data_IF_069249777344
#
_entry.id   IF_069249777344
#
_cell.length_a   1.000
_cell.length_b   1.000
_cell.length_c   1.000
_cell.angle_alpha   90.00
_cell.angle_beta   90.00
_cell.angle_gamma   90.00
#
_symmetry.space_group_name_H-M   'P 1'
#
loop_
_entity.id
_entity.type
_entity.pdbx_description
1 polymer ?
#
# COMPACT_ATOMS: atom_id res chain seq x y z
N UNK A 1 -23.38 11.48 59.14
CA UNK A 1 -22.33 12.26 59.08
C UNK A 1 -22.86 12.61 58.29
N UNK A 2 -23.69 14.09 58.03
CA UNK A 2 -23.96 15.03 57.25
C UNK A 2 -24.64 14.47 55.85
N UNK A 3 -25.79 14.80 55.47
CA UNK A 3 -26.73 16.14 55.00
C UNK A 3 -26.72 16.45 53.51
N UNK A 4 -27.98 15.96 53.08
CA UNK A 4 -28.76 16.56 52.35
C UNK A 4 -28.67 17.59 51.39
N UNK A 5 -29.68 17.37 50.14
CA UNK A 5 -30.96 17.70 49.92
C UNK A 5 -31.35 18.11 48.63
N UNK A 6 -32.19 17.24 47.76
CA UNK A 6 -33.31 18.47 47.47
C UNK A 6 -32.99 19.35 47.20
N UNK A 7 -34.22 19.92 45.94
CA UNK A 7 -35.54 19.89 45.65
C UNK A 7 -35.93 20.98 44.09
N UNK A 8 -37.01 20.26 43.47
CA UNK A 8 -37.60 20.97 42.37
C UNK A 8 -37.42 20.98 40.92
N UNK A 9 -38.53 20.59 40.52
CA UNK A 9 -38.66 21.06 38.88
C UNK A 9 -40.19 22.04 38.76
N UNK A 10 -39.31 22.98 37.95
CA UNK A 10 -40.52 24.22 37.52
C UNK A 10 -40.59 24.29 36.11
N UNK A 11 -41.46 24.41 35.27
CA UNK A 11 -41.65 24.78 34.21
C UNK A 11 -42.46 26.33 33.51
N UNK A 12 -42.23 26.98 32.14
CA UNK A 12 -43.45 27.59 31.37
C UNK A 12 -43.37 28.79 31.58
N UNK A 13 -43.60 29.40 30.48
CA UNK A 13 -43.76 30.20 28.82
C UNK A 13 -44.23 31.37 29.80
N UNK A 14 -44.08 32.46 29.07
CA UNK A 14 -44.59 34.16 28.68
C UNK A 14 -43.65 35.29 28.39
N UNK A 15 -44.94 35.89 27.60
CA UNK A 15 -44.36 36.77 26.48
C UNK A 15 -44.62 38.41 27.21
N UNK A 16 -43.52 38.99 26.18
CA UNK A 16 -43.87 40.39 26.10
C UNK A 16 -44.43 41.50 26.67
N UNK A 17 -44.13 43.05 25.72
CA UNK A 17 -44.09 43.55 24.73
C UNK A 17 -43.82 44.89 24.87
N UNK A 18 -43.59 45.47 23.25
CA UNK A 18 -43.59 46.51 22.52
C UNK A 18 -42.52 47.89 22.81
N UNK A 19 -41.92 48.70 21.30
CA UNK A 19 -41.96 49.81 21.16
C UNK A 19 -40.59 50.09 19.75
N UNK A 20 -41.23 51.49 19.34
CA UNK A 20 -41.15 51.10 17.78
C UNK A 20 -40.30 51.85 16.65
N UNK A 21 -39.23 51.78 15.47
CA UNK A 21 -38.72 52.14 14.64
C UNK A 21 -38.09 53.22 14.85
N UNK A 22 -37.52 53.78 13.57
CA UNK A 22 -36.96 53.13 12.33
C UNK A 22 -35.69 53.92 11.76
N UNK A 23 -34.68 53.16 11.18
CA UNK A 23 -33.83 53.74 9.53
C UNK A 23 -32.92 54.92 9.73
N UNK A 24 -31.80 54.75 9.26
CA UNK A 24 -31.70 55.91 8.30
C UNK A 24 -30.04 55.00 7.71
N UNK A 25 -29.68 54.92 6.42
CA UNK A 25 -28.96 54.81 5.33
C UNK A 25 -27.16 55.66 5.43
N UNK A 26 -26.84 54.42 4.79
CA UNK A 26 -25.74 54.94 4.31
C UNK A 26 -25.00 53.95 3.55
N UNK A 27 -24.59 54.08 2.42
CA UNK A 27 -24.01 53.33 1.42
C UNK A 27 -22.19 52.25 1.54
N UNK A 28 -22.45 51.72 0.79
CA UNK A 28 -20.74 51.31 0.58
C UNK A 28 -19.77 49.86 0.59
N UNK A 29 -19.98 48.83 0.41
CA UNK A 29 -19.15 47.98 -0.49
C UNK A 29 -19.49 46.90 -0.90
N UNK A 30 -19.16 45.84 -1.61
CA UNK A 30 -19.11 44.94 -2.35
C UNK A 30 -18.17 44.04 -1.68
N UNK A 31 -18.18 42.66 -1.36
CA UNK A 31 -17.34 41.78 -1.08
C UNK A 31 -18.23 40.21 -1.40
N UNK A 32 -18.34 40.00 -2.31
CA UNK A 32 -18.67 38.59 -2.86
C UNK A 32 -17.47 37.70 -2.90
N UNK A 33 -17.53 37.05 -1.78
CA UNK A 33 -16.34 35.72 -1.09
C UNK A 33 -16.61 34.30 -0.92
N UNK A 34 -16.67 33.61 -2.34
CA UNK A 34 -16.01 32.27 -2.40
C UNK A 34 -16.96 30.91 -1.23
N UNK A 35 -17.82 30.64 -1.70
CA UNK A 35 -18.26 29.20 -1.69
C UNK A 35 -16.99 28.35 -2.19
N UNK A 36 -16.60 27.36 -1.44
CA UNK A 36 -15.62 26.08 -1.74
C UNK A 36 -16.44 25.83 -2.55
N UNK A 37 -15.64 25.08 -3.78
CA UNK A 37 -16.29 25.06 -4.97
C UNK A 37 -16.00 23.33 -4.83
N UNK A 38 -17.06 22.19 -5.02
CA UNK A 38 -16.54 20.71 -4.64
C UNK A 38 -15.46 20.10 -5.63
N UNK A 39 -14.66 19.66 -4.65
CA UNK A 39 -13.55 19.43 -5.11
C UNK A 39 -13.57 18.21 -6.62
N UNK A 40 -13.77 18.63 -7.53
CA UNK A 40 -13.90 17.29 -8.51
C UNK A 40 -12.84 15.97 -8.39
N UNK A 41 -13.78 14.87 -7.86
CA UNK A 41 -13.12 13.42 -8.23
C UNK A 41 -12.11 13.55 -9.31
N UNK A 42 -10.49 13.70 -8.47
CA UNK A 42 -9.35 13.21 -9.96
C UNK A 42 -9.77 11.88 -10.32
N UNK A 43 -10.12 11.81 -11.23
CA UNK A 43 -10.54 10.70 -12.62
C UNK A 43 -9.64 9.56 -12.35
N UNK A 44 -9.47 8.25 -11.83
CA UNK A 44 -8.63 7.21 -11.57
C UNK A 44 -8.34 6.97 -12.98
N UNK A 45 -6.34 7.02 -12.59
CA UNK A 45 -5.45 6.99 -13.76
C UNK A 45 -6.18 5.99 -14.58
N UNK A 46 -6.17 5.83 -15.75
CA UNK A 46 -7.17 4.48 -16.39
C UNK A 46 -5.64 3.30 -16.97
N UNK A 47 -4.41 4.22 -16.96
CA UNK A 47 -3.50 2.89 -16.95
C UNK A 47 -3.71 1.87 -16.37
N UNK A 48 -3.44 0.72 -16.69
CA UNK A 48 -3.35 -0.73 -16.00
C UNK A 48 -2.19 -0.89 -14.79
N UNK A 49 -2.43 -1.59 -14.04
CA UNK A 49 -1.11 -1.32 -12.69
C UNK A 49 -0.63 -2.60 -13.04
N UNK A 50 0.81 -1.71 -12.08
CA UNK A 50 1.75 -3.14 -12.33
C UNK A 50 1.67 -2.74 -10.43
N UNK A 51 1.27 -4.05 -9.77
CA UNK A 51 1.54 -3.88 -8.13
C UNK A 51 2.82 -4.62 -7.69
N UNK A 52 3.57 -3.88 -6.90
CA UNK A 52 4.70 -4.48 -6.44
C UNK A 52 4.66 -4.38 -4.91
N UNK A 53 4.90 -6.21 -4.49
CA UNK A 53 4.49 -6.17 -3.20
C UNK A 53 6.13 -6.62 -3.04
N UNK A 54 6.71 -6.02 -2.00
CA UNK A 54 7.62 -6.40 -1.20
C UNK A 54 7.60 -5.62 0.15
N UNK A 55 9.16 -5.83 0.36
CA UNK A 55 10.15 -5.46 1.11
C UNK A 55 10.38 -4.15 1.59
N UNK A 56 11.66 -3.84 2.32
CA UNK A 56 12.42 -2.57 2.22
C UNK A 56 12.57 -2.13 1.22
N UNK A 57 13.40 -2.92 0.33
CA UNK A 57 13.59 -2.54 -0.91
C UNK A 57 12.70 -2.11 -1.89
N UNK A 58 11.33 -2.48 -1.96
CA UNK A 58 10.51 -2.04 -2.67
C UNK A 58 10.02 -0.93 -1.76
N UNK A 59 10.01 -0.67 -0.39
CA UNK A 59 9.38 0.48 0.32
C UNK A 59 10.47 1.94 0.06
N UNK A 60 11.61 1.51 -0.45
CA UNK A 60 12.64 2.75 -0.50
C UNK A 60 13.62 2.79 0.61
N UNK A 61 13.41 1.98 1.78
CA UNK A 61 14.02 2.55 2.79
C UNK A 61 15.40 2.91 2.97
N UNK A 62 15.53 4.32 3.14
CA UNK A 62 16.89 4.61 3.20
C UNK A 62 16.95 5.90 2.11
N UNK A 63 16.60 5.99 1.03
CA UNK A 63 16.27 7.13 0.49
C UNK A 63 15.20 7.44 -0.01
N UNK A 64 14.87 9.04 -0.53
CA UNK A 64 13.78 9.52 -1.32
C UNK A 64 12.93 8.80 -1.56
N UNK A 65 11.39 9.06 -1.35
CA UNK A 65 10.39 8.36 -2.12
C UNK A 65 10.62 8.18 -3.83
N UNK A 66 11.01 9.55 -4.06
CA UNK A 66 11.30 9.51 -5.73
C UNK A 66 12.37 8.87 -6.08
N UNK A 67 13.28 8.23 -4.96
CA UNK A 67 14.50 7.43 -5.63
C UNK A 67 14.46 6.15 -5.26
N UNK A 68 12.99 5.62 -4.96
CA UNK A 68 12.79 4.33 -4.49
C UNK A 68 12.99 3.91 -5.42
N UNK A 69 13.39 2.73 -6.23
CA UNK A 69 13.31 1.82 -7.47
C UNK A 69 12.03 1.58 -8.46
N UNK A 70 10.52 1.42 -7.56
CA UNK A 70 9.85 1.69 -8.02
C UNK A 70 9.14 3.11 -8.75
N UNK A 71 9.43 3.91 -7.99
CA UNK A 71 9.36 5.05 -8.75
C UNK A 71 10.36 5.41 -10.09
N UNK A 72 11.42 5.05 -9.90
CA UNK A 72 12.48 4.81 -10.83
C UNK A 72 11.82 3.90 -12.18
N UNK A 73 11.26 2.80 -11.69
CA UNK A 73 10.83 2.05 -12.78
C UNK A 73 9.98 3.04 -13.51
N UNK A 74 8.89 3.47 -12.70
CA UNK A 74 7.54 4.08 -12.82
C UNK A 74 7.99 5.74 -14.29
N UNK A 75 9.18 5.55 -14.02
CA UNK A 75 10.06 6.94 -14.56
C UNK A 75 10.23 6.52 -15.92
N UNK A 76 10.99 5.06 -16.14
CA UNK A 76 11.48 4.13 -17.12
C UNK A 76 10.58 4.16 -18.22
N UNK A 77 9.28 3.45 -17.54
CA UNK A 77 8.05 2.86 -18.36
C UNK A 77 7.71 4.17 -19.15
N UNK A 78 7.19 5.24 -17.99
CA UNK A 78 6.57 6.30 -18.98
C UNK A 78 7.67 7.02 -20.04
N UNK A 79 9.05 7.19 -19.73
CA UNK A 79 10.23 7.44 -20.88
C UNK A 79 10.19 6.36 -22.24
N UNK A 80 9.41 5.33 -22.00
CA UNK A 80 9.73 4.44 -22.65
C UNK A 80 8.49 4.29 -23.52
N UNK A 81 7.70 5.17 -22.99
CA UNK A 81 6.02 5.22 -23.71
C UNK A 81 4.75 4.17 -23.36
N UNK A 82 5.62 3.04 -22.50
CA UNK A 82 4.81 2.26 -22.07
C UNK A 82 3.49 2.64 -20.84
N UNK A 83 2.23 2.65 -21.27
CA UNK A 83 1.23 2.66 -20.62
C UNK A 83 1.02 2.14 -19.33
N UNK A 84 1.71 2.03 -18.24
CA UNK A 84 1.51 1.04 -16.72
C UNK A 84 1.78 1.98 -15.53
N UNK A 85 0.92 1.66 -14.89
CA UNK A 85 1.25 2.63 -13.65
C UNK A 85 1.90 1.74 -12.08
N UNK A 86 3.02 2.24 -11.84
CA UNK A 86 3.64 1.23 -10.87
C UNK A 86 2.85 1.47 -9.30
N UNK A 87 2.65 0.55 -8.66
CA UNK A 87 1.87 0.69 -7.00
C UNK A 87 3.16 0.18 -6.36
N UNK A 88 3.60 1.04 -5.50
CA UNK A 88 4.47 0.57 -4.87
C UNK A 88 3.57 0.29 -3.16
N UNK A 89 4.10 -1.15 -2.99
CA UNK A 89 3.28 -1.94 -2.04
C UNK A 89 4.46 -2.70 -1.05
N UNK A 90 4.90 -1.88 -1.37
CA UNK A 90 6.34 -2.45 -0.16
C UNK A 90 6.28 -1.92 1.20
N UNK A 91 6.69 -3.46 2.25
CA UNK A 91 6.73 -2.77 3.90
C UNK A 91 7.75 -3.08 4.65
N UNK A 92 8.93 -2.30 5.29
CA UNK A 92 10.20 -2.52 5.54
C UNK A 92 10.02 -3.35 6.32
N UNK A 93 10.96 -4.54 6.37
CA UNK A 93 11.00 -5.77 7.24
C UNK A 93 9.90 -6.34 7.16
N UNK A 94 9.05 -6.55 6.34
CA UNK A 94 8.10 -7.42 6.32
C UNK A 94 8.72 -9.13 5.88
N UNK A 95 8.64 -10.26 6.06
CA UNK A 95 8.66 -11.45 6.02
C UNK A 95 7.68 -11.90 5.24
N UNK A 96 8.10 -13.18 3.87
CA UNK A 96 7.15 -13.92 3.57
C UNK A 96 5.82 -13.77 3.92
N UNK A 97 5.90 -14.48 5.20
CA UNK A 97 4.91 -14.89 6.29
C UNK A 97 3.71 -13.45 6.13
N UNK A 98 4.86 -12.27 6.38
CA UNK A 98 3.51 -10.94 6.40
C UNK A 98 3.07 -10.75 4.92
N UNK A 99 3.98 -10.38 4.19
CA UNK A 99 3.34 -10.59 2.71
C UNK A 99 1.83 -11.28 2.30
N UNK A 100 2.04 -12.61 2.95
CA UNK A 100 1.23 -13.53 2.79
C UNK A 100 0.06 -13.47 3.36
N UNK A 101 -0.15 -12.27 4.45
CA UNK A 101 -1.35 -11.99 5.51
C UNK A 101 -1.81 -10.99 4.68
N UNK A 102 -1.11 -10.31 3.87
CA UNK A 102 -2.42 -8.68 3.66
C UNK A 102 -2.15 -9.71 1.68
N UNK A 103 -1.83 -10.06 1.38
CA UNK A 103 -1.96 -10.22 -0.30
C UNK A 103 -3.45 -10.12 -0.79
N UNK A 104 -4.59 -10.55 -0.13
CA UNK A 104 -5.96 -10.73 -0.53
C UNK A 104 -5.75 -9.12 -0.04
N UNK A 105 -5.88 -8.66 0.60
CA UNK A 105 -6.34 -7.09 0.66
C UNK A 105 -5.75 -6.49 -0.81
N UNK A 106 -4.33 -6.51 -1.27
CA UNK A 106 -3.05 -5.77 -1.68
C UNK A 106 -4.02 -6.00 -3.25
N UNK A 107 -5.06 -7.18 -3.34
CA UNK A 107 -5.37 -7.94 -5.03
C UNK A 107 -7.38 -7.81 -5.17
N UNK A 108 -7.60 -6.27 -3.98
CA UNK A 108 -8.52 -5.88 -4.14
C UNK A 108 -8.79 -5.05 -5.63
N UNK A 109 -7.61 -4.31 -5.70
CA UNK A 109 -8.04 -3.68 -6.93
C UNK A 109 -6.80 -4.49 -8.13
N UNK A 110 -7.45 -4.56 -9.23
CA UNK A 110 -7.07 -4.79 -10.78
C UNK A 110 -5.70 -4.79 -10.78
N UNK A 111 -4.59 -5.44 -10.91
CA UNK A 111 -3.59 -5.19 -11.84
C UNK A 111 -3.15 -6.28 -13.15
N UNK A 112 -2.72 -5.99 -13.84
CA UNK A 112 -1.79 -6.40 -14.79
C UNK A 112 -0.81 -7.28 -15.15
N UNK A 113 0.10 -6.46 -14.14
CA UNK A 113 1.59 -7.13 -13.64
C UNK A 113 1.46 -7.43 -11.79
N UNK A 114 1.65 -8.13 -11.36
CA UNK A 114 2.23 -8.81 -10.02
C UNK A 114 3.33 -9.22 -9.81
N UNK A 115 4.45 -8.35 -9.40
CA UNK A 115 5.74 -8.02 -8.97
C UNK A 115 5.67 -8.33 -7.54
N UNK A 116 6.79 -10.09 -6.90
CA UNK A 116 6.42 -10.27 -5.72
C UNK A 116 7.72 -10.22 -5.12
N UNK A 117 8.33 -9.01 -4.17
CA UNK A 117 9.83 -9.16 -3.86
C UNK A 117 9.47 -9.68 -2.45
N UNK A 118 9.80 -10.49 -2.00
CA UNK A 118 10.02 -11.15 -0.69
C UNK A 118 10.60 -12.44 -0.37
N UNK A 119 10.77 -12.58 0.97
CA UNK A 119 11.74 -13.75 1.20
C UNK A 119 13.60 -12.88 1.72
N UNK A 120 13.81 -12.04 1.82
CA UNK A 120 14.85 -11.23 2.20
C UNK A 120 14.84 -10.98 3.02
N UNK A 121 13.79 -11.00 4.03
CA UNK A 121 13.89 -10.87 5.44
C UNK A 121 13.49 -12.54 6.21
N UNK A 122 13.48 -13.05 5.55
CA UNK A 122 13.40 -14.79 6.08
C UNK A 122 14.76 -15.65 6.13
N UNK A 123 15.60 -14.81 4.56
CA UNK A 123 16.75 -15.29 4.77
C UNK A 123 17.82 -14.28 5.51
N UNK A 124 17.67 -13.01 5.70
CA UNK A 124 18.38 -12.43 6.80
C UNK A 124 18.17 -12.96 8.48
N UNK A 125 17.03 -13.45 8.26
CA UNK A 125 16.69 -13.96 10.12
C UNK A 125 17.05 -15.82 10.10
N UNK A 126 17.38 -16.40 9.06
CA UNK A 126 17.49 -17.76 8.73
C UNK A 126 16.04 -18.49 8.92
N UNK A 127 15.11 -18.03 8.68
CA UNK A 127 13.89 -18.80 8.47
C UNK A 127 14.15 -20.47 7.85
N UNK A 128 13.42 -20.85 8.09
CA UNK A 128 13.38 -22.60 7.84
C UNK A 128 13.40 -22.28 5.82
N UNK A 129 13.77 -22.75 5.00
CA UNK A 129 13.95 -22.73 3.31
C UNK A 129 12.35 -23.62 2.85
N UNK A 130 12.07 -24.33 3.41
CA UNK A 130 11.19 -25.37 3.03
C UNK A 130 9.29 -24.39 3.38
N UNK A 131 9.63 -23.82 4.84
CA UNK A 131 8.46 -22.95 4.92
C UNK A 131 8.43 -21.59 3.95
N UNK A 132 9.38 -21.07 3.75
CA UNK A 132 9.54 -20.01 2.97
C UNK A 132 8.75 -19.91 1.69
N UNK A 133 9.46 -21.52 1.37
CA UNK A 133 8.98 -21.69 -0.50
C UNK A 133 7.47 -22.33 -0.52
N UNK A 134 7.18 -23.05 0.89
CA UNK A 134 5.65 -23.24 0.70
C UNK A 134 4.69 -22.05 0.89
N UNK A 135 5.29 -20.75 1.65
CA UNK A 135 4.33 -19.68 1.78
C UNK A 135 4.78 -18.63 0.21
N UNK A 136 5.57 -18.93 -0.51
CA UNK A 136 5.62 -18.19 -1.84
C UNK A 136 4.79 -18.72 -2.92
N UNK A 137 4.96 -20.24 -2.62
CA UNK A 137 3.83 -20.83 -3.54
C UNK A 137 2.31 -20.21 -3.25
N UNK A 138 2.31 -20.05 -1.58
CA UNK A 138 0.97 -19.58 -1.43
C UNK A 138 0.59 -18.12 -1.93
N UNK A 139 1.31 -17.50 -1.99
CA UNK A 139 0.95 -15.85 -2.57
C UNK A 139 1.10 -16.15 -4.29
N UNK A 140 1.99 -16.91 -4.85
CA UNK A 140 1.74 -16.70 -5.88
C UNK A 140 0.50 -17.33 -6.61
N UNK A 141 0.17 -18.54 -5.50
CA UNK A 141 -1.59 -19.02 -5.97
C UNK A 141 -2.83 -18.28 -5.83
N UNK A 142 -2.36 -17.35 -4.69
CA UNK A 142 -3.36 -16.19 -4.13
C UNK A 142 -3.67 -15.51 -5.05
N UNK A 143 -2.55 -14.99 -5.87
CA UNK A 143 -2.64 -14.22 -7.15
C UNK A 143 -2.96 -14.57 -8.44
N UNK A 144 -2.55 -15.70 -8.36
CA UNK A 144 -3.11 -16.61 -9.90
C UNK A 144 -4.94 -16.98 -9.69
N UNK A 145 -5.58 -16.93 -8.46
CA UNK A 145 -6.85 -16.86 -8.14
C UNK A 145 -7.39 -15.49 -8.27
N UNK A 146 -6.73 -14.73 -7.85
CA UNK A 146 -7.26 -13.22 -7.74
C UNK A 146 -7.49 -12.93 -9.29
N UNK A 147 -6.54 -12.45 -9.55
CA UNK A 147 -6.14 -11.75 -10.90
C UNK A 147 -5.86 -13.10 -12.35
N UNK A 148 -6.52 -13.96 -12.72
CA UNK A 148 -6.26 -14.93 -13.62
C UNK A 148 -5.05 -14.76 -14.63
N UNK A 149 -5.68 -13.25 -15.21
CA UNK A 149 -5.34 -12.56 -16.79
C UNK A 149 -3.41 -11.90 -16.08
N UNK A 150 -3.35 -11.99 -14.84
CA UNK A 150 -2.28 -11.37 -14.30
C UNK A 150 -0.89 -11.77 -14.90
N UNK A 151 0.06 -11.10 -15.04
CA UNK A 151 1.78 -11.32 -15.02
C UNK A 151 2.08 -11.63 -13.93
N UNK A 152 2.77 -12.95 -13.74
CA UNK A 152 3.23 -12.99 -12.18
C UNK A 152 4.44 -12.40 -12.10
N UNK A 153 5.36 -11.80 -11.72
CA UNK A 153 6.97 -11.88 -11.39
C UNK A 153 7.21 -12.24 -10.18
N UNK A 154 8.25 -13.17 -10.44
CA UNK A 154 8.84 -13.34 -8.70
C UNK A 154 9.89 -12.66 -8.65
N UNK A 155 10.72 -12.35 -7.66
CA UNK A 155 12.06 -11.87 -7.51
C UNK A 155 13.10 -12.75 -6.76
N UNK A 156 14.25 -12.91 -7.33
CA UNK A 156 14.96 -13.62 -6.39
C UNK A 156 15.76 -13.14 -5.76
N UNK A 157 15.92 -13.95 -4.48
CA UNK A 157 16.69 -12.74 -2.82
C UNK A 157 17.34 -13.76 -2.66
N UNK A 158 18.20 -13.23 -2.24
CA UNK A 158 20.04 -14.19 -1.93
C UNK A 158 19.54 -14.00 0.50
N UNK A 159 20.18 -14.99 0.79
CA UNK A 159 20.22 -14.94 2.42
C UNK A 159 21.87 -14.52 2.21
N UNK A 160 22.13 -13.74 3.63
CA UNK A 160 23.87 -13.83 4.18
C UNK A 160 24.53 -14.60 3.95
N UNK A 161 25.56 -14.34 3.37
CA UNK A 161 26.65 -15.64 3.70
C UNK A 161 27.00 -16.27 4.70
N UNK A 162 27.11 -15.83 5.86
CA UNK A 162 26.95 -16.29 7.49
C UNK A 162 26.19 -17.19 7.76
N UNK A 163 25.44 -17.53 7.10
CA UNK A 163 24.00 -18.29 7.58
C UNK A 163 25.03 -20.15 7.03
N UNK A 164 25.74 -19.98 6.37
CA UNK A 164 26.50 -21.54 5.77
C UNK A 164 25.99 -21.60 4.05
N UNK A 165 27.17 -22.17 3.88
CA UNK A 165 26.83 -22.41 2.07
C UNK A 165 25.69 -23.03 2.13
N UNK A 166 25.18 -24.38 3.16
CA UNK A 166 24.16 -25.32 2.92
C UNK A 166 22.49 -24.31 2.72
N UNK A 167 22.67 -23.56 3.67
CA UNK A 167 21.66 -22.44 3.82
C UNK A 167 21.36 -21.97 2.42
N UNK A 168 22.60 -20.76 2.35
CA UNK A 168 22.40 -20.18 0.96
C UNK A 168 22.11 -20.67 -0.39
N UNK A 169 22.54 -21.99 -0.21
CA UNK A 169 22.42 -22.19 -2.05
C UNK A 169 20.84 -23.08 -1.74
N UNK A 170 20.31 -23.55 -1.08
CA UNK A 170 18.96 -23.75 -0.74
C UNK A 170 17.59 -22.62 -0.66
N UNK A 171 18.35 -21.85 -0.12
CA UNK A 171 17.58 -20.37 -0.36
C UNK A 171 17.80 -19.81 -1.50
N UNK A 172 18.99 -20.09 -2.23
CA UNK A 172 19.22 -19.26 -3.45
C UNK A 172 17.73 -20.33 -4.52
N UNK A 173 18.41 -21.57 -4.40
CA UNK A 173 17.36 -22.71 -4.77
C UNK A 173 15.97 -22.92 -5.20
N UNK A 174 15.65 -22.17 -4.04
CA UNK A 174 14.45 -22.21 -3.62
C UNK A 174 13.09 -20.89 -4.37
N UNK A 175 13.99 -20.09 -5.50
CA UNK A 175 12.88 -19.17 -6.34
C UNK A 175 13.13 -20.02 -7.55
N UNK A 176 14.27 -20.13 -8.37
CA UNK A 176 13.65 -20.96 -9.99
C UNK A 176 12.90 -21.75 -9.58
N UNK A 177 12.78 -22.96 -8.33
CA UNK A 177 12.12 -23.87 -8.28
C UNK A 177 10.70 -23.82 -8.30
N UNK A 178 10.35 -22.63 -7.46
CA UNK A 178 8.78 -21.76 -7.36
C UNK A 178 8.34 -21.00 -8.38
N UNK A 179 9.28 -20.36 -9.13
CA UNK A 179 8.94 -20.35 -10.15
C UNK A 179 8.56 -20.76 -11.67
N UNK A 180 9.68 -21.96 -11.74
CA UNK A 180 9.30 -23.23 -12.45
C UNK A 180 7.53 -24.18 -12.09
N UNK A 181 7.56 -24.38 -11.06
CA UNK A 181 6.65 -24.60 -10.26
C UNK A 181 5.17 -24.14 -10.54
N UNK A 182 5.23 -23.21 -10.25
CA UNK A 182 3.78 -22.22 -10.56
C UNK A 182 4.19 -21.69 -12.06
N UNK A 183 5.10 -21.78 -13.19
CA UNK A 183 4.57 -21.46 -13.73
C UNK A 183 4.87 -19.89 -14.10
N UNK A 184 5.62 -19.01 -13.36
CA UNK A 184 5.48 -17.53 -13.54
C UNK A 184 6.92 -17.06 -13.68
N UNK A 185 6.68 -15.72 -14.23
CA UNK A 185 8.25 -15.32 -14.98
C UNK A 185 9.24 -15.19 -13.31
N UNK A 186 11.10 -15.54 -13.28
CA UNK A 186 11.85 -15.49 -12.43
C UNK A 186 12.23 -13.93 -13.00
N UNK A 187 12.19 -12.77 -12.24
CA UNK A 187 13.40 -11.92 -12.15
C UNK A 187 14.25 -12.68 -11.48
N UNK A 188 15.92 -12.51 -12.18
CA UNK A 188 17.04 -12.56 -11.09
C UNK A 188 17.54 -12.20 -9.93
N UNK A 189 18.61 -12.34 -9.15
CA UNK A 189 18.37 -11.89 -7.78
C UNK A 189 18.60 -9.86 -8.18
N UNK A 190 17.57 -9.56 -7.49
CA UNK A 190 17.55 -8.14 -7.68
C UNK A 190 17.92 -6.80 -7.80
N UNK A 191 19.31 -7.14 -7.48
CA UNK A 191 20.24 -6.02 -6.63
C UNK A 191 21.75 -6.65 -7.45
N UNK A 192 21.92 -7.20 -8.38
CA UNK A 192 23.00 -7.75 -9.15
C UNK A 192 22.73 -6.66 -10.60
N UNK A 193 21.75 -5.95 -10.83
CA UNK A 193 21.78 -4.52 -11.68
C UNK A 193 21.43 -4.76 -12.76
#
# INVERSE_FOLDING_TARGET
MVAAGAFVLVASSGCGPNGPEPAKDTAGDTAAGVRPSPAVPTAADPRPTMLIVGTSLTAGLGVDPDSAYPAILQRKLDSAGIALRVVNAGFSGETSAGALRRIEWLLKDTAAVVMIETGANDGLRGQDVDSTRATLRAIVRRVKAALPEATIVLAQMESPPNLGERYTTAFRAMFPAVASEEGVVLLPFLLDG
#
